data_IF_309764873516
#
_entry.id   IF_309764873516
#
_cell.length_a   1.000
_cell.length_b   1.000
_cell.length_c   1.000
_cell.angle_alpha   90.00
_cell.angle_beta   90.00
_cell.angle_gamma   90.00
#
_symmetry.space_group_name_H-M   'P 1'
#
loop_
_entity.id
_entity.type
_entity.pdbx_description
1 polymer ?
#
# COMPACT_ATOMS: atom_id res chain seq x y z
N UNK A 1 -0.49 13.29 50.53
CA UNK A 1 -1.79 12.69 49.25
C UNK A 1 -0.92 12.48 48.12
N UNK A 2 -1.72 11.44 47.62
CA UNK A 2 -0.89 10.39 46.15
C UNK A 2 0.47 11.31 45.07
N UNK A 3 1.36 10.32 45.38
CA UNK A 3 2.50 10.47 44.64
C UNK A 3 1.77 10.27 43.10
N UNK A 4 1.17 10.73 42.22
CA UNK A 4 1.12 10.50 40.56
C UNK A 4 2.71 9.93 40.27
N UNK A 5 3.10 8.74 40.10
CA UNK A 5 4.34 8.08 39.58
C UNK A 5 3.70 7.69 38.16
N UNK A 6 4.12 8.21 37.50
CA UNK A 6 4.18 8.07 35.80
C UNK A 6 4.69 6.79 35.83
N UNK A 7 4.03 5.35 35.46
CA UNK A 7 4.20 4.24 35.04
C UNK A 7 5.26 4.33 33.68
N UNK A 8 6.43 4.46 33.74
CA UNK A 8 7.01 4.04 32.90
C UNK A 8 7.87 2.64 32.95
N UNK A 9 6.21 2.38 31.92
CA UNK A 9 6.16 0.92 30.94
C UNK A 9 7.65 0.71 30.48
N UNK A 10 8.52 -0.13 31.18
CA UNK A 10 9.97 -0.28 30.81
C UNK A 10 9.65 -1.49 29.51
N UNK A 11 9.26 -1.74 28.35
CA UNK A 11 8.68 -2.58 27.13
C UNK A 11 9.96 -3.40 27.88
N UNK A 12 9.78 -4.51 27.73
CA UNK A 12 10.97 -5.95 27.55
C UNK A 12 11.61 -5.43 26.05
N UNK A 13 12.47 -6.02 26.18
CA UNK A 13 13.39 -6.14 25.06
C UNK A 13 13.13 -6.89 24.13
N UNK A 14 12.45 -7.47 24.19
CA UNK A 14 11.35 -8.03 22.86
C UNK A 14 9.91 -7.31 22.59
N UNK A 15 9.61 -6.45 23.24
CA UNK A 15 8.55 -5.56 22.81
C UNK A 15 9.05 -4.23 22.21
N UNK A 16 10.26 -4.06 22.82
CA UNK A 16 10.70 -3.06 22.12
C UNK A 16 11.14 -3.20 20.61
N UNK A 17 11.65 -4.43 20.30
CA UNK A 17 12.31 -5.04 18.55
C UNK A 17 10.90 -5.33 18.29
N UNK A 18 9.87 -5.97 18.51
CA UNK A 18 9.11 -6.17 17.73
C UNK A 18 8.30 -4.63 17.47
N UNK A 19 8.13 -3.30 18.08
CA UNK A 19 7.57 -2.19 18.00
C UNK A 19 8.57 -1.30 17.01
N UNK A 20 10.12 -1.90 17.31
CA UNK A 20 10.82 -1.26 16.07
C UNK A 20 10.60 -1.78 14.33
N UNK A 21 10.46 -3.03 14.66
CA UNK A 21 10.59 -3.97 13.38
C UNK A 21 8.81 -3.28 12.63
N UNK A 22 7.93 -3.28 13.38
CA UNK A 22 6.58 -2.92 12.84
C UNK A 22 6.65 -1.55 12.89
N UNK A 23 7.57 -0.70 12.97
CA UNK A 23 7.52 0.92 12.70
C UNK A 23 8.66 0.91 11.59
N UNK A 24 9.63 -0.02 10.85
CA UNK A 24 10.42 0.07 10.16
C UNK A 24 9.50 -0.43 8.45
N UNK A 25 8.70 -1.61 8.59
CA UNK A 25 7.73 -1.99 7.98
C UNK A 25 6.38 -0.89 7.35
N UNK A 26 5.81 -0.33 8.15
CA UNK A 26 5.22 0.98 8.16
C UNK A 26 5.68 1.86 7.72
N UNK A 27 7.14 1.98 7.85
CA UNK A 27 8.20 3.50 7.14
C UNK A 27 8.63 3.24 5.88
N UNK A 28 8.46 1.76 5.52
CA UNK A 28 9.41 0.93 4.23
C UNK A 28 8.16 1.06 3.20
N UNK A 29 6.56 0.30 4.07
CA UNK A 29 5.37 0.67 2.98
C UNK A 29 5.08 1.93 2.65
N UNK A 30 4.82 3.29 3.61
CA UNK A 30 4.62 5.03 3.35
C UNK A 30 5.69 5.27 2.23
N UNK A 31 7.23 4.88 2.45
CA UNK A 31 8.16 5.70 1.57
C UNK A 31 8.14 5.03 0.32
N UNK A 32 7.67 3.47 0.06
CA UNK A 32 7.44 3.43 -1.40
C UNK A 32 6.06 3.72 -1.72
N UNK A 33 5.16 4.21 -1.27
CA UNK A 33 4.00 5.00 -1.81
C UNK A 33 4.17 6.07 -2.03
N UNK A 34 4.96 6.96 -1.18
CA UNK A 34 5.60 8.39 -1.66
C UNK A 34 5.93 8.26 -2.78
N UNK A 35 6.61 7.53 -2.82
CA UNK A 35 7.77 7.63 -3.93
C UNK A 35 7.34 7.38 -5.49
N UNK A 36 6.02 7.39 -5.19
CA UNK A 36 4.61 7.00 -6.54
C UNK A 36 4.87 8.47 -7.10
N UNK A 37 4.39 9.01 -8.09
CA UNK A 37 4.01 10.03 -8.89
C UNK A 37 2.54 9.73 -8.91
N UNK A 38 1.98 11.06 -9.45
CA UNK A 38 0.72 11.58 -8.86
C UNK A 38 -0.59 10.48 -9.88
N UNK A 39 -0.13 10.49 -11.00
CA UNK A 39 -0.93 9.41 -11.73
C UNK A 39 -1.11 7.94 -11.36
N UNK A 40 0.25 7.57 -10.59
CA UNK A 40 0.76 6.16 -9.70
C UNK A 40 -0.29 5.95 -8.60
N UNK A 41 -0.64 7.42 -8.18
CA UNK A 41 -1.25 6.83 -6.35
C UNK A 41 -2.58 6.95 -7.08
N UNK A 42 -2.77 7.77 -8.11
CA UNK A 42 -4.85 7.58 -8.76
C UNK A 42 -4.47 6.21 -9.03
N UNK A 43 -4.08 5.67 -9.80
CA UNK A 43 -4.10 4.13 -9.98
C UNK A 43 -4.30 3.64 -9.19
N UNK A 44 -3.22 3.29 -8.59
CA UNK A 44 -3.16 2.65 -6.67
C UNK A 44 -4.64 2.70 -5.90
N UNK A 45 -5.06 4.11 -5.94
CA UNK A 45 -6.32 4.19 -5.13
C UNK A 45 -7.56 3.46 -5.61
N UNK A 46 -7.34 3.63 -7.43
CA UNK A 46 -8.35 3.30 -7.78
C UNK A 46 -8.71 1.88 -8.07
N UNK A 47 -7.59 1.08 -8.38
CA UNK A 47 -7.43 -0.64 -8.47
C UNK A 47 -8.12 -0.90 -6.94
N UNK A 48 -7.71 -0.32 -6.34
CA UNK A 48 -8.08 -0.77 -4.01
C UNK A 48 -9.20 -0.25 -4.24
N UNK A 49 -10.16 0.50 -4.79
CA UNK A 49 -11.57 1.26 -4.51
C UNK A 49 -12.51 0.23 -5.27
N UNK A 50 -11.66 -0.43 -6.44
CA UNK A 50 -12.68 -1.25 -7.32
C UNK A 50 -13.14 -2.88 -6.50
N UNK A 51 -11.58 -3.16 -6.06
CA UNK A 51 -11.51 -4.45 -5.42
C UNK A 51 -12.09 -5.89 -6.43
N UNK A 52 -11.71 -5.53 -7.48
CA UNK A 52 -11.89 -6.47 -8.94
C UNK A 52 -10.70 -6.38 -9.59
N UNK A 53 -10.60 -6.96 -10.48
CA UNK A 53 -9.80 -7.11 -11.47
C UNK A 53 -10.21 -5.90 -12.74
N UNK A 54 -9.37 -4.79 -12.80
CA UNK A 54 -9.48 -3.89 -13.96
C UNK A 54 -8.16 -4.23 -15.30
N UNK A 55 -8.84 -4.00 -16.64
CA UNK A 55 -7.94 -3.78 -17.28
C UNK A 55 -6.94 -2.12 -17.63
N UNK A 56 -6.65 -1.98 -18.73
CA UNK A 56 -6.20 -0.42 -18.92
C UNK A 56 -6.83 0.52 -19.42
N UNK A 57 -7.58 0.05 -20.53
CA UNK A 57 -8.23 0.60 -21.02
C UNK A 57 -9.07 1.29 -19.89
N UNK A 58 -9.79 0.59 -18.84
CA UNK A 58 -11.00 1.08 -18.00
C UNK A 58 -9.92 2.34 -17.12
N UNK A 59 -8.99 1.65 -16.78
CA UNK A 59 -7.96 2.92 -15.74
C UNK A 59 -7.39 3.77 -16.51
N UNK A 60 -7.24 3.63 -18.10
CA UNK A 60 -7.86 5.11 -18.65
C UNK A 60 -8.71 5.85 -18.76
N UNK A 61 -9.38 5.13 -19.25
CA UNK A 61 -10.81 6.06 -19.33
C UNK A 61 -11.28 6.81 -17.83
N UNK A 62 -11.71 5.35 -16.89
CA UNK A 62 -11.93 6.09 -15.16
C UNK A 62 -11.27 6.17 -14.37
N UNK A 63 -10.55 6.36 -14.83
CA UNK A 63 -9.19 6.87 -13.37
C UNK A 63 -8.70 7.93 -13.96
N UNK A 64 -8.02 8.16 -14.94
CA UNK A 64 -7.08 8.97 -15.80
C UNK A 64 -7.53 10.17 -16.58
N UNK A 65 -8.85 9.88 -17.41
CA UNK A 65 -10.02 10.07 -18.02
C UNK A 65 -9.23 10.65 -19.39
N UNK A 66 -8.26 9.22 -19.90
CA UNK A 66 -7.32 9.81 -20.91
C UNK A 66 -8.18 9.20 -22.27
N UNK A 67 -8.51 9.26 -23.28
CA UNK A 67 -9.13 9.03 -24.38
C UNK A 67 -8.03 7.41 -25.19
N UNK A 68 -8.02 6.25 -25.47
CA UNK A 68 -7.71 5.11 -25.34
C UNK A 68 -6.54 5.26 -26.79
N UNK A 69 -5.29 5.45 -27.14
CA UNK A 69 -4.05 5.88 -27.60
C UNK A 69 -3.23 4.61 -27.44
N UNK A 70 -2.22 4.31 -28.80
CA UNK A 70 -1.39 3.23 -28.53
C UNK A 70 -0.05 4.00 -27.80
N UNK A 71 0.26 5.55 -27.59
CA UNK A 71 1.14 6.20 -26.77
C UNK A 71 0.62 6.22 -25.21
N UNK A 72 -0.38 7.18 -25.06
CA UNK A 72 -1.13 6.56 -23.70
C UNK A 72 -1.02 5.38 -22.87
N UNK A 73 -1.31 4.40 -23.60
CA UNK A 73 -1.50 2.50 -23.86
C UNK A 73 -0.03 2.49 -22.84
N UNK A 74 1.00 2.55 -23.98
CA UNK A 74 2.41 2.59 -23.03
C UNK A 74 2.51 3.44 -21.94
N UNK A 75 2.28 4.87 -21.96
CA UNK A 75 2.67 5.50 -20.39
C UNK A 75 2.10 4.68 -19.39
N UNK A 76 0.86 4.32 -19.51
CA UNK A 76 0.08 3.71 -18.40
C UNK A 76 0.44 2.49 -18.05
N UNK A 77 0.77 1.44 -18.97
CA UNK A 77 1.56 0.67 -18.91
C UNK A 77 2.88 0.25 -18.28
N UNK A 78 3.61 1.03 -18.26
CA UNK A 78 4.74 1.59 -17.69
C UNK A 78 4.42 1.85 -16.31
N UNK A 79 3.50 2.98 -16.24
CA UNK A 79 3.63 3.44 -14.58
C UNK A 79 2.64 2.15 -13.81
N UNK A 80 1.81 1.48 -14.24
CA UNK A 80 1.36 0.09 -13.63
C UNK A 80 2.68 -0.87 -13.77
N UNK A 81 3.57 -1.47 -14.54
CA UNK A 81 4.89 -2.30 -14.35
C UNK A 81 5.65 -1.38 -13.03
N UNK A 82 5.78 -0.18 -12.65
CA UNK A 82 6.30 0.05 -11.42
C UNK A 82 5.89 0.26 -10.53
N UNK A 83 4.39 0.13 -10.46
CA UNK A 83 3.23 -0.20 -8.93
C UNK A 83 3.74 -1.73 -8.97
N UNK A 84 3.32 -2.66 -10.22
CA UNK A 84 3.41 -4.11 -9.53
C UNK A 84 5.13 -4.50 -9.86
N UNK A 85 5.94 -3.69 -9.73
CA UNK A 85 7.53 -4.23 -9.19
C UNK A 85 7.38 -4.24 -7.39
N UNK A 86 6.69 -3.15 -7.24
CA UNK A 86 6.68 -2.92 -5.74
C UNK A 86 6.08 -3.31 -5.27
N UNK A 87 5.11 -4.83 -5.59
CA UNK A 87 4.17 -5.17 -5.25
C UNK A 87 2.60 -4.53 -4.87
N UNK A 88 2.84 -3.08 -5.37
CA UNK A 88 1.42 -2.76 -4.84
C UNK A 88 0.27 -2.92 -5.01
N UNK A 89 0.28 -3.57 -6.06
CA UNK A 89 -0.99 -4.06 -7.17
C UNK A 89 -0.38 -5.69 -7.74
N UNK A 90 -0.90 -6.54 -7.85
CA UNK A 90 -0.76 -7.66 -8.87
C UNK A 90 -1.47 -7.57 -10.31
N UNK A 91 -0.84 -8.12 -11.01
CA UNK A 91 -1.09 -8.15 -12.45
C UNK A 91 -1.15 -9.68 -12.85
N UNK A 92 -2.40 -10.04 -13.65
CA UNK A 92 -2.43 -11.33 -13.85
C UNK A 92 -2.02 -11.54 -15.77
N UNK A 93 -1.89 -12.77 -16.09
CA UNK A 93 -1.19 -13.21 -17.24
C UNK A 93 -2.03 -12.86 -18.60
N UNK A 94 -3.50 -12.25 -17.95
CA UNK A 94 -4.85 -12.38 -18.91
C UNK A 94 -4.54 -10.37 -19.21
N UNK A 95 -3.51 -9.59 -18.62
CA UNK A 95 -3.44 -8.22 -18.48
C UNK A 95 -4.44 -7.82 -17.46
N UNK A 96 -5.69 -7.91 -16.95
CA UNK A 96 -5.90 -7.78 -15.53
C UNK A 96 -5.04 -7.14 -14.49
N UNK A 97 -5.37 -6.31 -13.56
CA UNK A 97 -4.67 -5.80 -12.11
C UNK A 97 -5.60 -5.50 -11.28
N UNK A 98 -5.03 -6.38 -10.46
CA UNK A 98 -5.83 -6.67 -9.00
C UNK A 98 -5.01 -5.83 -7.36
N UNK A 99 -5.79 -5.21 -7.04
CA UNK A 99 -5.59 -5.00 -5.29
C UNK A 99 -3.95 -5.84 -5.28
N UNK A 100 -3.49 -5.36 -4.58
CA UNK A 100 -2.47 -6.18 -3.54
C UNK A 100 -1.92 -5.90 -2.21
N UNK A 101 -2.37 -4.45 -2.24
CA UNK A 101 -1.86 -3.79 -1.17
C UNK A 101 -1.73 -3.76 0.32
N UNK A 102 -2.80 -4.21 0.57
CA UNK A 102 -3.22 -5.10 1.70
C UNK A 102 -2.22 -6.22 2.30
N UNK A 103 -2.44 -7.31 1.20
CA UNK A 103 -1.77 -8.64 1.43
C UNK A 103 -0.14 -8.07 1.36
N UNK A 104 0.30 -7.03 0.56
CA UNK A 104 1.73 -6.57 0.92
C UNK A 104 1.91 -6.24 2.45
N UNK A 105 1.68 -5.16 2.72
CA UNK A 105 1.18 -4.99 3.91
C UNK A 105 0.93 -6.35 5.50
N UNK A 106 0.04 -6.84 4.83
CA UNK A 106 0.13 -7.85 5.69
C UNK A 106 0.97 -8.72 6.15
N UNK A 107 1.82 -9.44 4.96
CA UNK A 107 3.28 -9.94 4.29
C UNK A 107 4.58 -9.25 5.24
N UNK A 108 4.60 -8.01 5.01
CA UNK A 108 5.73 -7.30 5.56
C UNK A 108 5.61 -7.08 6.96
N UNK A 109 4.33 -7.14 8.25
CA UNK A 109 3.79 -7.04 9.23
C UNK A 109 3.61 -8.16 9.59
N UNK A 110 3.53 -9.53 8.94
CA UNK A 110 3.08 -11.19 9.85
C UNK A 110 4.42 -11.70 10.22
N UNK A 111 5.89 -10.95 9.83
CA UNK A 111 6.81 -11.59 10.74
C UNK A 111 6.74 -10.80 11.92
N UNK A 112 5.95 -10.13 12.60
CA UNK A 112 5.90 -9.63 13.86
C UNK A 112 4.61 -9.25 14.37
N UNK A 113 3.97 -10.73 14.60
CA UNK A 113 2.53 -11.07 15.18
C UNK A 113 1.83 -9.09 14.98
N UNK A 114 1.78 -8.98 14.33
CA UNK A 114 0.70 -7.46 13.81
C UNK A 114 -0.38 -7.58 13.70
N UNK A 115 -1.46 -7.23 14.64
CA UNK A 115 -2.72 -7.55 14.74
C UNK A 115 -3.02 -7.20 13.15
N UNK A 116 -4.44 -7.47 13.18
CA UNK A 116 -5.20 -7.19 11.93
C UNK A 116 -5.78 -5.48 12.24
N UNK A 117 -5.77 -4.93 13.11
CA UNK A 117 -6.18 -3.69 13.25
C UNK A 117 -4.83 -2.84 12.87
N UNK A 118 -3.60 -3.36 13.34
CA UNK A 118 -2.52 -2.22 12.63
C UNK A 118 -2.02 -2.25 11.73
N UNK A 119 -2.78 -3.11 10.42
CA UNK A 119 -2.67 -3.80 9.17
C UNK A 119 -3.40 -2.55 8.52
N UNK A 120 -4.92 -2.84 8.75
CA UNK A 120 -6.14 -1.85 8.73
C UNK A 120 -5.56 -0.22 8.57
N UNK A 121 -5.24 0.04 10.09
CA UNK A 121 -4.62 1.80 10.30
C UNK A 121 -3.59 2.17 8.85
N UNK A 122 -2.30 0.92 8.48
CA UNK A 122 -1.57 1.41 8.12
C UNK A 122 -2.62 1.39 6.52
N UNK A 123 -3.00 -0.03 6.05
CA UNK A 123 -3.58 0.27 4.67
C UNK A 123 -4.70 1.87 4.45
N UNK A 124 -5.49 2.03 5.41
CA UNK A 124 -6.65 3.52 5.87
C UNK A 124 -5.38 4.37 5.46
N UNK A 125 -4.51 4.39 5.57
CA UNK A 125 -3.54 5.57 6.11
C UNK A 125 -2.90 5.71 4.46
N UNK A 126 -2.40 4.76 4.02
CA UNK A 126 -1.62 5.04 2.53
C UNK A 126 -3.01 5.35 1.59
N UNK A 127 -4.75 4.99 1.55
CA UNK A 127 -5.27 5.07 0.99
C UNK A 127 -6.26 6.45 1.08
N UNK A 128 -6.31 7.00 2.42
CA UNK A 128 -6.18 8.61 2.93
C UNK A 128 -5.31 9.53 2.44
N UNK A 129 -3.99 9.22 2.20
CA UNK A 129 -3.10 9.79 2.35
C UNK A 129 -2.82 10.08 0.40
#
# INVERSE_FOLDING_TARGET
PRMTGTVVYEVSPLEKIQKTFQEDAKTQILNEVESLDGEQKKILKFVETIQKGTNITEIMEKCLFLKPSGGSRSRVTKKIATINMMELIRKDRGGHIFPNLKQRISKLMEIHNATTEEIESVYNHVLMA
#
